data_IF_194394059322
#
_entry.id   IF_194394059322
#
_cell.length_a   1.000
_cell.length_b   1.000
_cell.length_c   1.000
_cell.angle_alpha   90.00
_cell.angle_beta   90.00
_cell.angle_gamma   90.00
#
_symmetry.space_group_name_H-M   'P 1'
#
loop_
_entity.id
_entity.type
_entity.pdbx_description
1 polymer ?
#
# COMPACT_ATOMS: atom_id res chain seq x y z
N UNK A 1 -6.99 -11.98 3.65
CA UNK A 1 -7.34 -10.81 4.72
C UNK A 1 -7.02 -9.63 4.72
N UNK A 2 -7.95 -8.98 4.50
CA UNK A 2 -8.20 -7.64 4.86
C UNK A 2 -7.83 -6.84 6.24
N UNK A 3 -6.91 -6.01 5.87
CA UNK A 3 -6.08 -5.18 7.18
C UNK A 3 -7.29 -4.10 7.83
N UNK A 4 -7.42 -4.29 9.02
CA UNK A 4 -8.13 -3.86 10.32
C UNK A 4 -7.68 -2.49 10.55
N UNK A 5 -8.28 -1.61 10.17
CA UNK A 5 -8.07 -0.20 11.12
C UNK A 5 -7.81 0.00 12.51
N UNK A 6 -6.67 0.34 12.68
CA UNK A 6 -5.91 0.84 14.10
C UNK A 6 -7.43 1.29 15.16
N UNK A 7 -7.70 0.62 16.22
CA UNK A 7 -8.57 0.86 17.25
C UNK A 7 -8.14 0.87 18.49
N UNK A 8 -8.35 2.48 19.44
CA UNK A 8 -7.63 1.85 20.64
C UNK A 8 -8.97 1.50 21.87
N UNK A 9 -10.42 1.59 21.92
CA UNK A 9 -10.89 0.80 22.04
C UNK A 9 -11.35 -0.58 21.91
N UNK A 10 -11.04 -2.00 22.27
CA UNK A 10 -11.80 -3.23 22.16
C UNK A 10 -12.78 -3.48 23.13
N UNK A 11 -13.71 -4.43 23.27
CA UNK A 11 -14.32 -4.81 23.87
C UNK A 11 -13.95 -5.71 24.91
N UNK A 12 -12.36 -6.17 25.41
CA UNK A 12 -12.57 -6.81 26.23
C UNK A 12 -11.12 -5.83 26.88
N UNK A 13 -10.28 -4.94 26.61
CA UNK A 13 -9.09 -4.60 26.91
C UNK A 13 -9.06 -2.72 26.78
N UNK A 14 -8.65 -1.86 26.86
CA UNK A 14 -8.13 -0.68 26.43
C UNK A 14 -6.30 -0.14 26.08
N UNK A 15 -5.97 -0.22 24.64
CA UNK A 15 -4.88 -0.08 24.51
C UNK A 15 -4.28 1.08 24.82
N UNK A 16 -3.46 1.51 25.77
CA UNK A 16 -3.13 2.90 25.77
C UNK A 16 -1.19 3.07 25.48
N UNK A 17 -0.87 2.40 25.15
CA UNK A 17 0.54 2.57 24.68
C UNK A 17 0.82 2.62 23.11
N UNK A 18 -0.18 3.16 22.23
CA UNK A 18 0.06 3.30 20.73
C UNK A 18 0.93 4.49 20.45
N UNK A 19 2.17 4.10 20.33
CA UNK A 19 3.17 5.34 19.73
C UNK A 19 2.05 6.35 18.80
N UNK A 20 1.77 7.25 18.80
CA UNK A 20 1.27 8.77 18.10
C UNK A 20 1.45 8.53 16.33
N UNK A 21 0.41 8.34 15.60
CA UNK A 21 0.18 8.07 13.76
C UNK A 21 1.59 8.97 13.68
N UNK A 22 2.77 7.96 12.77
CA UNK A 22 3.84 9.04 12.13
C UNK A 22 3.23 10.51 11.32
N UNK A 23 3.30 11.48 11.47
CA UNK A 23 2.80 12.49 10.79
C UNK A 23 3.59 12.75 9.04
N UNK A 24 4.03 13.83 8.87
CA UNK A 24 4.44 14.06 7.10
C UNK A 24 5.97 14.36 7.53
N UNK A 25 6.80 12.91 6.87
CA UNK A 25 8.13 12.89 7.27
C UNK A 25 8.62 13.30 5.44
N UNK A 26 10.06 13.93 5.71
CA UNK A 26 11.03 14.19 4.67
C UNK A 26 11.92 12.61 4.06
N UNK A 27 11.23 11.53 3.73
CA UNK A 27 12.00 10.34 3.89
C UNK A 27 13.32 10.41 2.85
N UNK A 28 13.81 11.67 2.49
CA UNK A 28 14.74 11.53 1.97
C UNK A 28 15.93 11.90 2.70
N UNK A 29 15.64 13.28 3.15
CA UNK A 29 16.91 13.94 4.40
C UNK A 29 16.85 13.05 5.46
N UNK A 30 15.82 12.52 5.88
CA UNK A 30 15.75 11.46 7.28
C UNK A 30 16.91 10.27 7.22
N UNK A 31 16.83 9.71 5.76
CA UNK A 31 17.63 8.99 5.92
C UNK A 31 19.04 8.88 5.17
N UNK A 32 20.15 8.77 5.80
CA UNK A 32 21.31 8.67 5.70
C UNK A 32 21.97 7.91 4.70
N UNK A 33 22.26 6.48 5.48
CA UNK A 33 22.18 5.46 4.62
C UNK A 33 21.62 5.60 2.74
N UNK A 34 20.75 5.90 2.95
CA UNK A 34 20.14 6.07 1.00
C UNK A 34 20.54 7.26 0.49
N UNK A 35 20.92 8.26 1.39
CA UNK A 35 21.79 9.45 0.60
C UNK A 35 23.33 8.70 0.23
N UNK A 36 24.20 8.50 0.96
CA UNK A 36 25.11 8.12 0.80
C UNK A 36 25.60 6.95 -0.28
N UNK A 37 24.63 5.76 -0.40
CA UNK A 37 24.28 4.78 -1.07
C UNK A 37 23.82 5.19 -2.50
N UNK A 38 23.45 6.27 -2.63
CA UNK A 38 23.25 7.57 -4.22
C UNK A 38 24.23 7.83 -4.82
N UNK A 39 24.96 8.99 -3.94
CA UNK A 39 26.29 9.74 -3.62
C UNK A 39 27.43 8.39 -4.18
N UNK A 40 27.40 7.35 -3.20
CA UNK A 40 28.50 6.09 -3.46
C UNK A 40 28.15 5.51 -4.93
N UNK A 41 26.83 5.48 -5.57
CA UNK A 41 26.70 4.61 -6.70
C UNK A 41 27.04 5.69 -7.76
N UNK A 42 26.77 6.80 -7.63
CA UNK A 42 27.43 8.26 -8.65
C UNK A 42 25.77 8.26 -9.12
N UNK A 43 24.70 8.70 -8.48
CA UNK A 43 23.81 8.57 -8.57
C UNK A 43 23.48 10.18 -7.95
N UNK A 44 23.92 11.39 -7.53
CA UNK A 44 24.25 12.42 -6.81
C UNK A 44 23.50 13.74 -8.09
N UNK A 45 23.40 13.27 -8.93
CA UNK A 45 22.84 13.93 -10.56
C UNK A 45 21.13 13.69 -10.16
N UNK A 46 21.09 12.83 -9.89
CA UNK A 46 19.22 12.38 -8.93
C UNK A 46 18.96 13.25 -7.60
N UNK A 47 19.47 13.95 -6.85
CA UNK A 47 19.91 14.04 -5.41
C UNK A 47 18.62 14.62 -5.38
N UNK A 48 18.36 15.85 -6.05
CA UNK A 48 16.72 17.41 -5.74
C UNK A 48 16.26 16.28 -6.18
N UNK A 49 15.72 15.48 -7.21
CA UNK A 49 14.85 14.89 -7.69
C UNK A 49 14.04 14.39 -6.61
N UNK A 50 14.68 13.61 -5.82
CA UNK A 50 14.77 12.94 -4.96
C UNK A 50 14.39 12.85 -3.65
N UNK A 51 15.04 14.23 -3.18
CA UNK A 51 14.99 15.03 -1.99
C UNK A 51 13.20 15.43 -2.39
N UNK A 52 12.74 15.96 -3.38
CA UNK A 52 11.22 16.67 -3.81
C UNK A 52 10.59 15.40 -3.75
N UNK A 53 10.73 13.92 -4.25
CA UNK A 53 10.25 12.71 -4.26
C UNK A 53 9.86 12.43 -2.39
N UNK A 54 10.76 12.02 -2.04
CA UNK A 54 11.05 12.01 -0.58
C UNK A 54 9.67 12.65 0.59
N UNK A 55 9.96 14.23 0.30
CA UNK A 55 8.62 15.05 0.85
C UNK A 55 7.70 14.85 0.04
N UNK A 56 7.18 14.46 -1.04
CA UNK A 56 6.24 14.18 -1.86
C UNK A 56 5.56 12.67 -1.02
N UNK A 57 6.45 11.47 -1.16
CA UNK A 57 6.18 10.22 -0.56
C UNK A 57 5.87 10.26 1.23
N UNK A 58 6.48 11.57 1.63
CA UNK A 58 6.54 10.90 2.80
C UNK A 58 5.09 11.98 3.01
N UNK A 59 3.82 12.95 2.49
CA UNK A 59 3.30 13.23 3.17
C UNK A 59 1.88 12.58 2.89
N UNK A 60 1.42 13.08 4.39
CA UNK A 60 -0.20 11.89 4.27
C UNK A 60 -1.01 11.94 3.47
N UNK A 61 -1.34 12.72 2.83
CA UNK A 61 -2.13 12.84 1.83
C UNK A 61 -2.24 11.93 0.76
N UNK A 62 -0.63 12.20 -0.29
CA UNK A 62 -0.61 11.03 -1.44
C UNK A 62 -0.54 9.72 -0.93
N UNK A 63 0.10 9.62 0.38
CA UNK A 63 0.49 8.18 0.47
C UNK A 63 -0.77 7.34 1.29
N UNK A 64 -1.32 7.83 1.70
CA UNK A 64 -3.13 7.60 2.27
C UNK A 64 -3.96 7.33 1.30
N UNK A 65 -4.44 8.08 0.15
CA UNK A 65 -4.85 8.17 -1.17
C UNK A 65 -4.37 6.70 -2.16
N UNK A 66 -3.28 6.65 -2.11
CA UNK A 66 -2.47 5.67 -2.88
C UNK A 66 -2.81 4.30 -2.07
N UNK A 67 -2.38 3.87 -1.17
CA UNK A 67 -2.70 2.40 -0.08
C UNK A 67 -4.14 2.27 -0.63
N UNK A 68 -4.80 3.42 0.18
CA UNK A 68 -6.92 3.19 -0.37
C UNK A 68 -7.02 2.69 -1.47
N UNK A 69 -6.24 3.12 -2.43
CA UNK A 69 -6.64 2.93 -4.28
C UNK A 69 -5.91 1.43 -4.49
N UNK A 70 -5.06 1.31 -4.01
CA UNK A 70 -4.35 -0.51 -4.44
C UNK A 70 -5.41 -1.31 -3.67
N UNK A 71 -5.59 -1.26 -2.26
CA UNK A 71 -6.45 -1.98 -1.51
C UNK A 71 -7.43 -2.49 -2.11
N UNK A 72 -8.60 -1.25 -2.50
CA UNK A 72 -9.74 -1.08 -3.51
C UNK A 72 -9.83 -2.42 -4.42
N UNK A 73 -8.54 -1.58 -5.09
CA UNK A 73 -8.31 -2.43 -6.86
C UNK A 73 -7.58 -4.13 -6.57
N UNK A 74 -6.96 -4.43 -5.16
CA UNK A 74 -6.85 -5.81 -4.76
C UNK A 74 -8.02 -6.18 -4.44
N UNK A 75 -8.86 -5.93 -3.94
CA UNK A 75 -10.51 -6.46 -3.13
C UNK A 75 -10.69 -7.03 -4.89
N UNK A 76 -11.36 -5.51 -5.45
CA UNK A 76 -12.31 -6.28 -6.66
C UNK A 76 -11.39 -7.20 -8.10
N UNK A 77 -10.33 -6.85 -8.06
CA UNK A 77 -9.24 -8.06 -8.66
C UNK A 77 -9.67 -10.20 -7.79
N UNK A 78 -10.22 -10.02 -6.88
CA UNK A 78 -10.61 -11.18 -6.20
C UNK A 78 -12.02 -11.60 -6.53
N UNK A 79 -13.04 -10.32 -6.77
CA UNK A 79 -13.95 -10.65 -7.18
C UNK A 79 -14.69 -11.06 -8.83
N UNK A 80 -13.45 -10.64 -9.71
CA UNK A 80 -13.48 -11.01 -11.19
C UNK A 80 -13.25 -12.52 -11.31
N UNK A 81 -12.18 -12.89 -10.71
CA UNK A 81 -11.85 -14.24 -10.47
C UNK A 81 -13.09 -15.29 -10.31
N UNK A 82 -13.78 -14.74 -9.47
CA UNK A 82 -15.00 -15.86 -8.83
C UNK A 82 -15.74 -16.04 -9.75
N UNK A 83 -16.28 -14.94 -10.73
CA UNK A 83 -17.19 -14.65 -11.50
C UNK A 83 -16.59 -15.74 -12.82
N UNK A 84 -14.97 -15.50 -13.35
CA UNK A 84 -14.38 -16.24 -14.34
C UNK A 84 -14.89 -17.99 -14.31
N UNK A 85 -14.50 -18.16 -13.02
CA UNK A 85 -14.88 -19.54 -12.06
C UNK A 85 -16.07 -20.57 -12.59
N UNK A 86 -16.91 -19.14 -12.25
CA UNK A 86 -18.58 -19.96 -12.57
C UNK A 86 -19.06 -20.33 -14.06
N UNK A 87 -18.50 -19.14 -14.30
CA UNK A 87 -18.88 -19.05 -15.79
C UNK A 87 -18.51 -20.69 -16.92
N UNK A 88 -17.05 -21.26 -16.56
CA UNK A 88 -16.68 -22.38 -16.83
C UNK A 88 -17.09 -23.57 -16.16
N UNK A 89 -18.16 -23.64 -15.21
CA UNK A 89 -18.93 -24.62 -14.60
C UNK A 89 -20.28 -25.16 -15.32
N UNK A 90 -20.88 -24.36 -16.28
CA UNK A 90 -22.05 -24.08 -16.62
C UNK A 90 -21.81 -24.93 -17.76
N UNK A 91 -21.29 -25.41 -18.67
CA UNK A 91 -21.12 -25.70 -20.46
C UNK A 91 -21.21 -27.21 -20.01
N UNK A 92 -22.27 -27.94 -19.48
CA UNK A 92 -21.89 -29.72 -20.12
C UNK A 92 -22.81 -29.90 -21.60
N UNK A 93 -21.95 -30.39 -22.69
CA UNK A 93 -22.74 -30.76 -23.71
C UNK A 93 -23.96 -31.50 -23.77
N UNK A 94 -24.94 -30.84 -24.23
CA UNK A 94 -26.26 -31.95 -24.34
C UNK A 94 -25.95 -32.35 -25.35
N UNK A 95 -25.63 -33.90 -24.86
CA UNK A 95 -25.88 -35.70 -26.34
C UNK A 95 -27.04 -35.32 -26.80
N UNK A 96 -27.02 -35.46 -27.73
CA UNK A 96 -28.31 -35.50 -28.43
C UNK A 96 -28.75 -36.66 -29.25
N UNK A 97 -28.81 -38.07 -29.15
CA UNK A 97 -29.26 -39.04 -29.78
C UNK A 97 -28.97 -40.59 -28.93
#
# INVERSE_FOLDING_TARGET
MQPLNPRSNLPTHEVINMPPHLGDQDLWAGDVGLREGVENQGGGWGAEKLAAFGRLAGSRRPLRRLISLIDTRRSSRHTIGTVCVSIKSSSTPRTTT
#
